data_IF_684495994545
#
_entry.id   IF_684495994545
#
_cell.length_a   1.000
_cell.length_b   1.000
_cell.length_c   1.000
_cell.angle_alpha   90.00
_cell.angle_beta   90.00
_cell.angle_gamma   90.00
#
_symmetry.space_group_name_H-M   'P 1'
#
loop_
_entity.id
_entity.type
_entity.pdbx_description
1 polymer ?
#
# COMPACT_ATOMS: atom_id res chain seq x y z
N UNK A 1 16.42 12.18 -26.97
CA UNK A 1 17.41 12.33 -27.90
C UNK A 1 17.91 13.62 -27.17
N UNK A 2 18.87 13.43 -26.22
CA UNK A 2 19.57 14.68 -25.63
C UNK A 2 20.28 15.37 -26.40
N UNK A 3 20.21 16.34 -27.22
CA UNK A 3 20.85 17.31 -27.75
C UNK A 3 21.75 18.07 -26.83
N UNK A 4 23.19 17.68 -27.06
CA UNK A 4 24.58 18.40 -26.31
C UNK A 4 24.42 19.75 -26.90
N UNK A 5 23.92 20.63 -26.25
CA UNK A 5 24.32 22.31 -26.82
C UNK A 5 25.69 23.33 -26.55
N UNK A 6 26.01 23.26 -26.92
CA UNK A 6 27.42 24.27 -26.35
C UNK A 6 27.04 25.43 -26.14
N UNK A 7 27.70 26.09 -25.33
CA UNK A 7 27.14 27.22 -24.26
C UNK A 7 26.94 28.68 -25.44
N UNK A 8 27.83 28.83 -26.24
CA UNK A 8 27.86 29.42 -27.65
C UNK A 8 26.60 30.00 -28.67
N UNK A 9 25.60 28.56 -28.30
CA UNK A 9 24.13 28.40 -29.34
C UNK A 9 23.67 28.30 -28.22
N UNK A 10 23.26 28.72 -26.99
CA UNK A 10 22.35 29.23 -26.04
C UNK A 10 22.33 31.03 -25.88
N UNK A 11 23.64 31.52 -26.06
CA UNK A 11 23.63 32.92 -25.94
C UNK A 11 22.97 33.28 -26.97
N UNK A 12 22.68 33.17 -28.09
CA UNK A 12 21.36 33.73 -29.13
C UNK A 12 20.08 32.62 -28.84
N UNK A 13 20.03 32.13 -28.13
CA UNK A 13 18.69 31.46 -28.10
C UNK A 13 18.22 31.94 -26.49
N UNK A 14 17.81 32.99 -26.28
CA UNK A 14 17.45 33.73 -24.97
C UNK A 14 15.57 33.14 -25.05
N UNK A 15 15.22 32.18 -24.90
CA UNK A 15 14.37 31.51 -24.79
C UNK A 15 14.22 30.15 -23.34
N UNK A 16 14.39 30.63 -22.64
CA UNK A 16 13.66 29.92 -21.09
C UNK A 16 13.74 31.03 -20.06
N UNK A 17 13.31 30.58 -19.31
CA UNK A 17 12.81 31.99 -18.07
C UNK A 17 13.34 31.46 -17.24
N UNK A 18 14.99 32.17 -16.86
CA UNK A 18 15.70 32.16 -16.00
C UNK A 18 15.23 31.11 -14.50
N UNK A 19 13.88 31.88 -14.06
CA UNK A 19 13.55 31.58 -12.74
C UNK A 19 13.37 29.69 -12.46
N UNK A 20 13.81 28.80 -13.83
CA UNK A 20 13.22 27.17 -13.67
C UNK A 20 14.73 26.83 -14.48
N UNK A 21 15.76 27.87 -14.11
CA UNK A 21 16.95 27.08 -14.25
C UNK A 21 17.63 26.79 -13.67
N UNK A 22 18.80 24.94 -13.58
CA UNK A 22 19.07 24.83 -12.48
C UNK A 22 20.53 25.18 -12.14
N UNK A 23 20.96 25.39 -10.63
CA UNK A 23 22.53 25.90 -10.88
C UNK A 23 23.47 25.68 -11.78
N UNK A 24 23.81 24.57 -11.92
CA UNK A 24 25.05 24.40 -12.55
C UNK A 24 25.03 24.67 -14.37
N UNK A 25 23.62 24.75 -14.69
CA UNK A 25 23.19 25.78 -15.71
C UNK A 25 23.56 27.03 -15.86
N UNK A 26 23.25 27.54 -14.39
CA UNK A 26 23.62 29.32 -14.22
C UNK A 26 25.39 29.35 -14.55
N UNK A 27 25.77 28.40 -13.45
CA UNK A 27 27.11 28.37 -13.36
C UNK A 27 28.21 28.13 -14.71
N UNK A 28 27.57 27.99 -15.84
CA UNK A 28 28.09 27.03 -17.59
C UNK A 28 28.88 25.96 -16.93
N UNK A 29 28.06 25.23 -16.15
CA UNK A 29 29.00 23.58 -16.08
C UNK A 29 28.83 22.54 -16.64
N UNK A 30 28.86 21.54 -16.90
CA UNK A 30 28.76 20.41 -17.54
C UNK A 30 27.54 19.71 -17.06
N UNK A 31 26.11 19.41 -17.47
CA UNK A 31 24.92 19.05 -17.01
C UNK A 31 24.69 18.06 -17.56
N UNK A 32 23.87 17.11 -16.83
CA UNK A 32 22.83 15.96 -17.20
C UNK A 32 21.80 16.47 -17.45
N UNK A 33 20.81 14.88 -17.83
CA UNK A 33 19.00 14.85 -17.57
C UNK A 33 18.75 15.76 -16.12
N UNK A 34 19.34 15.30 -14.99
CA UNK A 34 18.65 15.89 -13.71
C UNK A 34 18.31 17.62 -13.76
N UNK A 35 18.89 18.61 -14.88
CA UNK A 35 18.44 19.65 -14.82
C UNK A 35 17.21 19.91 -14.95
N UNK A 36 16.38 18.77 -15.52
CA UNK A 36 14.39 19.02 -15.56
C UNK A 36 14.21 18.77 -14.29
N UNK A 37 14.37 17.94 -13.39
CA UNK A 37 13.99 17.80 -11.99
C UNK A 37 14.24 18.57 -11.34
N UNK A 38 15.23 19.39 -11.47
CA UNK A 38 15.22 21.17 -10.84
C UNK A 38 13.95 21.63 -11.25
N UNK A 39 13.95 21.77 -12.76
CA UNK A 39 12.73 22.82 -13.27
C UNK A 39 11.52 22.06 -12.59
N UNK A 40 10.82 20.89 -12.55
CA UNK A 40 10.11 20.13 -12.12
C UNK A 40 9.78 20.42 -10.46
N UNK A 41 11.28 20.59 -9.87
CA UNK A 41 10.64 20.98 -8.33
C UNK A 41 10.32 22.34 -8.14
N UNK A 42 11.15 23.84 -8.95
CA UNK A 42 10.41 25.10 -9.29
C UNK A 42 9.00 25.13 -9.67
N UNK A 43 8.65 24.42 -10.69
CA UNK A 43 6.85 24.28 -11.07
C UNK A 43 6.18 23.70 -9.89
N UNK A 44 6.54 22.47 -9.43
CA UNK A 44 5.60 22.23 -8.54
C UNK A 44 5.48 23.18 -6.77
N UNK A 45 6.86 23.96 -6.67
CA UNK A 45 6.71 24.82 -5.98
C UNK A 45 5.84 26.30 -6.39
N UNK A 46 5.90 26.05 -7.41
CA UNK A 46 5.05 27.18 -7.85
C UNK A 46 3.27 26.91 -7.60
N UNK A 47 3.60 25.79 -8.13
CA UNK A 47 1.96 25.32 -8.10
C UNK A 47 1.28 24.96 -6.79
N UNK A 48 2.50 25.30 -5.45
CA UNK A 48 1.80 24.91 -4.44
C UNK A 48 1.80 26.18 -3.74
N UNK A 49 2.95 27.31 -3.76
CA UNK A 49 2.76 28.75 -3.15
C UNK A 49 2.48 30.01 -4.05
N UNK A 50 2.10 29.64 -5.70
CA UNK A 50 1.44 30.76 -6.31
C UNK A 50 2.67 31.34 -6.71
N UNK A 51 4.04 31.25 -6.18
CA UNK A 51 4.91 31.75 -6.77
C UNK A 51 6.25 30.61 -7.16
N UNK A 52 7.70 31.05 -8.04
CA UNK A 52 8.54 30.16 -7.73
C UNK A 52 9.55 30.61 -6.38
N UNK A 53 10.35 29.74 -6.12
CA UNK A 53 11.05 29.21 -4.65
C UNK A 53 12.00 30.82 -4.63
N UNK A 54 12.45 31.21 -6.20
CA UNK A 54 13.49 31.98 -6.41
C UNK A 54 13.17 33.53 -6.83
N UNK A 55 11.76 33.67 -6.77
CA UNK A 55 11.39 34.58 -7.77
C UNK A 55 12.38 36.05 -6.88
N UNK A 56 13.18 36.52 -8.17
CA UNK A 56 13.78 37.60 -8.00
C UNK A 56 13.17 38.90 -9.41
N UNK A 57 13.85 40.52 -8.80
CA UNK A 57 13.26 41.14 -9.76
C UNK A 57 14.68 41.31 -10.92
N UNK A 58 16.13 40.85 -10.51
CA UNK A 58 16.89 41.10 -11.06
C UNK A 58 17.48 39.31 -11.59
N UNK A 59 18.34 39.60 -12.78
CA UNK A 59 18.90 37.77 -13.06
C UNK A 59 19.74 37.36 -11.95
N UNK A 60 20.69 38.84 -11.48
CA UNK A 60 22.27 38.78 -10.09
C UNK A 60 21.52 38.14 -9.38
N UNK A 61 20.51 39.17 -8.93
CA UNK A 61 19.38 38.32 -7.48
C UNK A 61 19.02 37.36 -7.36
N UNK A 62 18.41 36.52 -8.86
CA UNK A 62 17.69 35.17 -9.04
C UNK A 62 19.35 34.62 -9.22
N UNK A 63 20.20 34.70 -9.36
CA UNK A 63 21.62 34.03 -9.74
C UNK A 63 22.33 33.70 -8.02
N UNK A 64 22.60 34.87 -7.02
CA UNK A 64 22.76 34.79 -5.74
C UNK A 64 21.67 34.08 -4.97
N UNK A 65 20.44 33.93 -5.44
CA UNK A 65 19.22 33.40 -4.18
C UNK A 65 19.65 31.55 -4.75
N UNK A 66 19.75 31.16 -6.21
CA UNK A 66 19.69 30.24 -7.04
C UNK A 66 21.02 29.25 -6.62
N UNK A 67 22.17 30.33 -6.28
CA UNK A 67 23.68 29.89 -5.77
C UNK A 67 24.12 29.84 -4.46
N UNK A 68 22.47 29.90 -3.27
CA UNK A 68 23.25 30.09 -2.11
C UNK A 68 23.45 28.96 -1.60
N UNK A 69 24.14 28.36 -0.37
CA UNK A 69 24.11 27.43 0.19
C UNK A 69 23.09 26.91 1.05
N UNK A 70 22.19 27.84 1.66
CA UNK A 70 21.02 27.83 2.43
C UNK A 70 20.30 26.57 1.65
N UNK A 71 19.89 25.91 1.99
CA UNK A 71 18.53 24.76 1.81
C UNK A 71 17.01 25.88 1.42
N UNK A 72 16.39 24.96 0.42
CA UNK A 72 15.58 25.84 0.09
C UNK A 72 14.25 25.41 1.32
N UNK A 73 13.70 26.94 1.44
CA UNK A 73 12.96 27.15 2.98
C UNK A 73 11.20 26.85 2.45
N UNK A 74 10.89 25.54 2.63
CA UNK A 74 9.50 24.66 1.93
C UNK A 74 8.55 25.30 3.23
N UNK A 75 7.26 25.99 3.21
CA UNK A 75 7.11 27.11 4.07
C UNK A 75 5.90 25.82 4.74
N UNK A 76 5.66 25.76 5.91
CA UNK A 76 4.31 25.06 6.81
C UNK A 76 3.74 25.60 6.78
N UNK A 77 2.74 25.31 5.64
CA UNK A 77 1.68 25.82 5.72
C UNK A 77 0.48 24.33 5.88
N UNK A 78 -1.12 24.28 6.77
CA UNK A 78 -1.57 23.36 6.07
C UNK A 78 -1.69 23.31 5.29
N UNK A 79 -1.64 22.05 4.02
CA UNK A 79 -1.97 21.40 3.28
C UNK A 79 -1.04 20.68 2.68
N UNK A 80 0.07 20.52 2.78
CA UNK A 80 1.58 20.44 2.21
C UNK A 80 1.51 18.60 3.08
N UNK A 81 1.55 17.64 2.60
CA UNK A 81 1.75 16.44 3.05
C UNK A 81 4.07 16.66 3.41
N UNK A 82 3.76 16.00 4.38
CA UNK A 82 5.47 15.35 4.42
C UNK A 82 6.08 14.89 3.33
N UNK A 83 5.30 14.22 3.20
CA UNK A 83 5.66 13.18 1.50
C UNK A 83 5.99 14.28 0.27
N UNK A 84 5.17 15.12 0.19
CA UNK A 84 5.10 16.70 -1.09
C UNK A 84 6.54 17.36 -0.50
N UNK A 85 6.48 17.96 1.14
CA UNK A 85 7.83 18.51 1.11
C UNK A 85 9.24 17.71 1.46
N UNK A 86 9.17 16.14 1.27
CA UNK A 86 10.24 15.03 0.89
C UNK A 86 10.53 15.82 -0.20
N UNK A 87 9.89 15.09 -1.70
CA UNK A 87 9.76 15.23 -2.93
C UNK A 87 10.76 16.35 -3.26
N UNK A 88 10.22 17.88 -2.68
CA UNK A 88 10.14 18.85 -2.94
C UNK A 88 11.85 19.56 -2.64
N UNK A 89 12.31 19.10 -1.58
CA UNK A 89 13.27 18.82 -0.72
C UNK A 89 14.56 17.97 -1.95
N UNK A 90 14.45 17.41 -2.28
CA UNK A 90 14.45 15.90 -3.38
C UNK A 90 14.77 16.78 -4.71
N UNK A 91 14.04 17.27 -5.08
CA UNK A 91 14.28 18.07 -6.51
C UNK A 91 14.95 19.22 -6.71
N UNK A 92 14.71 20.09 -5.61
CA UNK A 92 15.47 21.82 -5.00
C UNK A 92 17.00 21.08 -5.03
N UNK A 93 17.42 20.37 -4.60
CA UNK A 93 18.61 19.80 -4.07
C UNK A 93 19.98 20.52 -5.32
N UNK A 94 20.69 21.51 -4.72
CA UNK A 94 21.58 22.14 -5.94
C UNK A 94 22.43 21.25 -6.64
N UNK A 95 23.19 20.58 -5.44
CA UNK A 95 24.27 19.39 -6.14
C UNK A 95 23.51 18.81 -6.70
N UNK A 96 23.82 18.12 -8.20
CA UNK A 96 22.93 17.77 -8.99
C UNK A 96 23.26 15.82 -8.64
N UNK A 97 24.87 15.62 -7.87
CA UNK A 97 24.90 14.27 -7.41
C UNK A 97 23.96 14.05 -5.94
N UNK A 98 23.58 14.79 -5.77
CA UNK A 98 22.45 13.89 -4.33
C UNK A 98 21.21 14.45 -4.54
N UNK A 99 20.61 15.26 -5.68
CA UNK A 99 19.73 16.13 -6.45
C UNK A 99 18.59 14.11 -6.73
N UNK A 100 17.71 14.05 -5.95
CA UNK A 100 16.95 12.87 -6.58
C UNK A 100 17.08 12.32 -8.13
N UNK A 101 17.58 10.53 -8.28
CA UNK A 101 17.44 10.17 -9.04
C UNK A 101 16.10 10.41 -10.07
N UNK A 102 15.69 10.04 -11.19
CA UNK A 102 14.90 9.69 -12.28
C UNK A 102 14.07 8.66 -11.53
N UNK A 103 14.82 7.59 -11.12
CA UNK A 103 14.28 6.11 -10.64
C UNK A 103 13.40 6.34 -9.26
N UNK A 104 14.09 7.31 -8.02
CA UNK A 104 13.27 7.69 -7.19
C UNK A 104 12.43 8.65 -7.48
N UNK A 105 12.47 9.58 -7.87
CA UNK A 105 11.35 10.29 -8.42
C UNK A 105 10.11 9.85 -9.15
N UNK A 106 10.14 8.93 -9.84
CA UNK A 106 9.17 8.27 -10.26
C UNK A 106 8.35 7.16 -9.27
N UNK A 107 9.53 6.32 -8.10
CA UNK A 107 9.19 5.71 -7.06
C UNK A 107 8.64 6.67 -6.20
N UNK A 108 8.44 7.54 -6.00
CA UNK A 108 8.01 8.52 -4.98
C UNK A 108 7.06 8.19 -4.34
N UNK A 109 6.56 8.13 -3.10
CA UNK A 109 5.33 8.11 -2.16
C UNK A 109 3.87 9.11 -2.61
N UNK A 110 4.71 10.15 -2.95
CA UNK A 110 4.02 11.48 -3.42
C UNK A 110 3.83 11.28 -4.96
N UNK A 111 4.68 10.45 -6.16
CA UNK A 111 4.09 10.20 -7.17
C UNK A 111 3.36 9.01 -7.43
N UNK A 112 2.27 8.98 -6.83
CA UNK A 112 1.48 7.45 -7.19
C UNK A 112 1.30 7.51 -8.64
N UNK A 113 2.05 7.34 -9.06
CA UNK A 113 1.94 6.89 -10.84
C UNK A 113 1.52 5.43 -11.07
N UNK A 114 1.48 4.53 -9.89
CA UNK A 114 0.72 2.97 -10.20
C UNK A 114 -1.02 3.56 -10.08
N UNK A 115 -1.50 4.29 -9.49
CA UNK A 115 -2.77 4.65 -9.33
C UNK A 115 -3.19 5.86 -10.21
N UNK A 116 -2.31 6.54 -10.80
CA UNK A 116 -2.62 7.42 -11.94
C UNK A 116 -3.56 7.09 -12.59
N UNK A 117 -5.00 7.98 -12.91
CA UNK A 117 -5.90 7.77 -13.66
C UNK A 117 -5.49 7.47 -15.25
N UNK A 118 -5.88 6.37 -15.58
CA UNK A 118 -5.86 6.19 -17.00
C UNK A 118 -6.85 5.55 -17.63
N UNK A 119 -7.01 5.23 -19.09
CA UNK A 119 -7.95 3.94 -19.82
C UNK A 119 -7.55 2.82 -19.37
N UNK A 120 -6.45 2.77 -18.84
CA UNK A 120 -5.72 1.71 -18.26
C UNK A 120 -6.12 1.13 -17.10
N UNK A 121 -5.60 2.15 -15.79
CA UNK A 121 -6.56 1.98 -14.29
C UNK A 121 -8.07 1.58 -14.62
N UNK A 122 -8.59 1.82 -15.17
CA UNK A 122 -10.30 1.82 -15.03
C UNK A 122 -10.08 0.29 -15.44
N UNK A 123 -10.13 -0.35 -16.82
CA UNK A 123 -9.39 -1.29 -16.98
C UNK A 123 -9.19 -2.53 -16.12
N UNK A 124 -7.96 -2.20 -15.04
CA UNK A 124 -7.02 -2.98 -14.42
C UNK A 124 -7.99 -3.13 -12.85
N UNK A 125 -8.48 -1.97 -12.73
CA UNK A 125 -10.08 -1.96 -11.89
C UNK A 125 -11.04 -2.70 -12.16
N UNK A 126 -11.65 -2.79 -13.17
CA UNK A 126 -12.62 -3.46 -13.54
C UNK A 126 -12.38 -5.12 -13.67
N UNK A 127 -11.10 -5.51 -13.52
CA UNK A 127 -10.66 -6.75 -13.74
C UNK A 127 -10.25 -7.40 -12.72
N UNK A 128 -9.72 -6.56 -11.44
CA UNK A 128 -9.87 -7.00 -10.10
C UNK A 128 -11.46 -7.36 -9.50
N UNK A 129 -12.07 -6.45 -9.64
CA UNK A 129 -13.55 -6.59 -9.27
C UNK A 129 -13.70 -8.00 -9.62
N UNK A 130 -13.84 -8.25 -11.01
CA UNK A 130 -14.34 -9.48 -11.53
C UNK A 130 -13.36 -10.65 -10.89
N UNK A 131 -12.33 -10.37 -10.61
CA UNK A 131 -11.89 -11.75 -10.25
C UNK A 131 -12.28 -11.98 -8.14
N UNK A 132 -12.22 -10.49 -7.56
CA UNK A 132 -12.52 -10.40 -6.34
C UNK A 132 -14.15 -10.95 -6.15
N UNK A 133 -15.29 -11.04 -6.79
CA UNK A 133 -16.68 -11.54 -7.31
C UNK A 133 -16.24 -12.85 -7.14
N UNK A 134 -15.43 -13.37 -8.15
CA UNK A 134 -15.29 -14.71 -7.94
C UNK A 134 -14.89 -15.61 -6.78
N UNK A 135 -14.28 -14.64 -6.86
CA UNK A 135 -12.70 -15.20 -5.05
C UNK A 135 -13.83 -15.32 -3.94
N UNK A 136 -14.54 -13.91 -4.15
CA UNK A 136 -15.96 -13.92 -3.36
C UNK A 136 -17.06 -14.90 -3.04
N UNK A 137 -17.23 -15.59 -4.49
CA UNK A 137 -18.31 -16.34 -4.75
C UNK A 137 -17.73 -17.91 -4.33
N UNK A 138 -16.38 -18.51 -4.35
CA UNK A 138 -15.40 -19.53 -4.20
C UNK A 138 -15.60 -19.36 -2.47
N UNK A 139 -15.92 -18.41 -1.80
CA UNK A 139 -15.68 -18.52 -0.25
C UNK A 139 -14.32 -18.22 -0.04
N UNK A 140 -13.48 -17.79 -0.77
CA UNK A 140 -11.97 -17.18 -0.82
C UNK A 140 -11.93 -16.08 0.03
N UNK A 141 -12.75 -16.00 1.37
CA UNK A 141 -12.65 -14.56 1.71
C UNK A 141 -11.28 -13.37 1.62
N UNK A 142 -10.60 -13.72 2.14
CA UNK A 142 -9.18 -13.03 2.47
C UNK A 142 -8.45 -13.05 0.89
N UNK A 143 -8.70 -13.63 -0.15
CA UNK A 143 -8.15 -12.85 -1.56
C UNK A 143 -8.72 -12.16 -1.72
N UNK A 144 -10.47 -12.50 -1.53
CA UNK A 144 -11.57 -11.68 -2.37
C UNK A 144 -11.43 -9.88 -1.35
N UNK A 145 -11.25 -10.08 -0.13
CA UNK A 145 -10.97 -8.81 0.56
C UNK A 145 -9.63 -7.91 0.05
N UNK A 146 -8.71 -8.53 -0.52
CA UNK A 146 -7.17 -8.20 -0.83
C UNK A 146 -7.29 -7.54 -2.33
N UNK A 147 -8.07 -8.64 -3.47
CA UNK A 147 -8.51 -7.91 -4.60
C UNK A 147 -9.72 -6.53 -4.58
N UNK A 148 -10.32 -6.72 -3.84
CA UNK A 148 -11.50 -5.57 -3.70
C UNK A 148 -10.65 -4.26 -3.00
N UNK A 149 -10.01 -4.47 -2.24
CA UNK A 149 -9.16 -2.98 -1.62
C UNK A 149 -8.15 -2.79 -3.23
N UNK A 150 -7.58 -3.63 -3.58
CA UNK A 150 -6.41 -3.35 -4.70
C UNK A 150 -7.24 -2.84 -5.97
N UNK A 151 -8.67 -2.98 -5.89
CA UNK A 151 -9.50 -2.33 -7.51
C UNK A 151 -9.89 -1.23 -7.23
N UNK A 152 -10.10 -1.14 -5.63
CA UNK A 152 -10.37 0.13 -5.01
C UNK A 152 -9.59 1.27 -5.33
N UNK A 153 -8.56 0.88 -5.29
CA UNK A 153 -7.43 1.73 -4.96
C UNK A 153 -7.11 2.62 -6.50
N UNK A 154 -7.37 1.46 -7.50
CA UNK A 154 -7.31 2.16 -8.90
C UNK A 154 -9.12 2.60 -9.40
N UNK A 155 -9.75 2.84 -8.03
CA UNK A 155 -11.23 3.07 -9.08
C UNK A 155 -11.62 4.40 -8.44
N UNK A 156 -10.43 4.79 -6.99
CA UNK A 156 -10.68 6.34 -6.67
C UNK A 156 -10.28 7.28 -7.56
N UNK A 157 -8.94 7.23 -8.24
CA UNK A 157 -8.60 8.33 -9.18
C UNK A 157 -9.50 8.32 -10.77
N UNK A 158 -10.08 7.67 -10.49
CA UNK A 158 -11.28 7.42 -11.72
C UNK A 158 -12.09 8.87 -11.92
N UNK A 159 -13.02 8.43 -10.60
CA UNK A 159 -13.56 8.90 -10.19
C UNK A 159 -13.80 10.86 -10.43
N UNK A 160 -12.14 11.12 -10.24
CA UNK A 160 -11.59 12.49 -10.59
C UNK A 160 -11.05 13.47 -12.05
N UNK A 161 -11.46 12.04 -13.11
CA UNK A 161 -11.20 11.77 -14.50
C UNK A 161 -12.07 11.65 -15.17
N UNK A 162 -13.39 11.60 -14.50
CA UNK A 162 -14.84 11.23 -15.39
C UNK A 162 -14.97 12.63 -15.47
N UNK A 163 -15.74 13.23 -17.03
CA UNK A 163 -16.37 14.63 -17.31
C UNK A 163 -17.95 14.42 -16.89
N UNK A 164 -17.97 12.78 -17.78
CA UNK A 164 -19.94 12.70 -17.56
C UNK A 164 -20.47 13.18 -16.25
N UNK A 165 -21.65 13.90 -15.18
CA UNK A 165 -21.81 13.51 -14.39
C UNK A 165 -22.52 12.19 -13.55
N UNK A 166 -23.12 11.49 -14.82
CA UNK A 166 -24.30 10.69 -14.71
C UNK A 166 -23.02 9.50 -14.67
N UNK A 167 -22.07 9.26 -15.17
CA UNK A 167 -21.48 8.01 -15.15
C UNK A 167 -20.64 8.29 -13.44
N UNK A 168 -20.25 9.33 -13.42
CA UNK A 168 -19.63 9.73 -11.79
C UNK A 168 -20.41 9.34 -10.78
N UNK A 169 -22.17 9.47 -11.51
CA UNK A 169 -22.79 9.12 -10.05
C UNK A 169 -22.79 7.14 -9.93
N UNK A 170 -23.16 6.54 -10.78
CA UNK A 170 -23.15 5.37 -11.18
C UNK A 170 -21.88 4.89 -10.41
N UNK A 171 -20.73 5.01 -10.85
CA UNK A 171 -19.65 5.18 -10.50
C UNK A 171 -19.31 4.95 -8.85
N UNK A 172 -19.77 6.25 -8.61
CA UNK A 172 -19.90 6.44 -6.83
C UNK A 172 -20.93 5.01 -6.18
N UNK A 173 -21.99 5.10 -6.76
CA UNK A 173 -22.89 4.14 -6.38
C UNK A 173 -22.28 2.73 -5.99
N UNK A 174 -21.39 1.98 -7.41
CA UNK A 174 -20.47 0.84 -7.17
C UNK A 174 -19.53 0.62 -6.37
N UNK A 175 -18.79 1.61 -6.09
CA UNK A 175 -17.34 1.86 -5.31
C UNK A 175 -18.19 1.97 -3.62
N UNK A 176 -19.51 2.59 -4.00
CA UNK A 176 -20.18 2.80 -2.35
C UNK A 176 -20.29 0.80 -2.05
N UNK A 177 -21.07 0.08 -2.86
CA UNK A 177 -21.20 -1.36 -2.78
C UNK A 177 -19.66 -2.06 -2.22
N UNK A 178 -18.97 -1.56 -3.08
CA UNK A 178 -17.68 -2.93 -3.39
C UNK A 178 -16.58 -2.24 -1.89
N UNK A 179 -16.61 -0.88 -1.49
CA UNK A 179 -16.29 -1.06 0.06
C UNK A 179 -17.31 -1.38 1.23
N UNK A 180 -18.70 -1.10 0.97
CA UNK A 180 -19.28 -2.38 2.15
C UNK A 180 -19.34 -3.82 1.90
N UNK A 181 -18.72 -4.54 0.90
CA UNK A 181 -18.88 -6.08 0.79
C UNK A 181 -17.30 -5.77 1.53
N UNK A 182 -16.20 -5.62 1.31
CA UNK A 182 -14.68 -5.41 1.16
C UNK A 182 -14.74 -5.49 2.97
N UNK A 183 -15.80 -4.44 3.74
CA UNK A 183 -15.77 -4.37 5.19
C UNK A 183 -16.59 -5.61 5.77
N UNK A 184 -17.56 -5.59 4.71
CA UNK A 184 -18.34 -7.43 5.24
C UNK A 184 -17.48 -8.25 5.70
N UNK A 185 -16.50 -8.40 4.35
CA UNK A 185 -15.61 -9.07 4.40
C UNK A 185 -14.52 -9.38 5.10
N UNK A 186 -13.65 -8.18 5.18
CA UNK A 186 -12.99 -7.72 6.52
C UNK A 186 -13.19 -8.35 7.85
N UNK A 187 -14.55 -8.44 8.27
CA UNK A 187 -15.60 -8.68 9.50
C UNK A 187 -15.09 -9.81 9.64
N UNK A 188 -15.77 -10.54 8.67
CA UNK A 188 -15.94 -12.04 8.38
C UNK A 188 -14.11 -12.44 8.78
N UNK A 189 -13.33 -11.82 8.25
CA UNK A 189 -12.03 -12.71 8.19
C UNK A 189 -11.80 -12.34 9.41
N UNK A 190 -11.55 -11.25 10.23
CA UNK A 190 -11.11 -10.89 11.45
C UNK A 190 -11.90 -11.72 12.77
N UNK A 191 -13.28 -11.91 12.67
CA UNK A 191 -14.30 -12.79 13.71
C UNK A 191 -13.20 -14.49 13.37
N UNK A 192 -12.96 -14.84 11.95
CA UNK A 192 -12.80 -15.94 11.57
C UNK A 192 -11.31 -16.12 12.21
N UNK A 193 -10.23 -14.92 12.56
CA UNK A 193 -9.13 -15.02 13.31
C UNK A 193 -8.91 -14.62 15.25
N UNK A 194 -8.64 -15.22 16.03
CA UNK A 194 -8.14 -14.99 16.85
C UNK A 194 -6.50 -14.61 16.43
N UNK A 195 -5.95 -14.06 17.16
CA UNK A 195 -4.61 -13.86 17.34
C UNK A 195 -4.16 -14.51 18.41
N UNK A 196 -3.16 -16.14 17.90
CA UNK A 196 -2.78 -16.61 18.95
C UNK A 196 -2.40 -16.44 20.35
N UNK A 197 -1.40 -15.16 20.21
CA UNK A 197 -1.31 -14.13 21.63
C UNK A 197 -1.14 -12.78 21.36
N UNK A 198 -1.75 -12.14 22.35
CA UNK A 198 -1.78 -10.54 21.75
C UNK A 198 -0.33 -10.00 22.90
N UNK A 199 0.06 -10.49 23.78
CA UNK A 199 1.22 -10.79 24.67
C UNK A 199 2.11 -11.60 24.46
N UNK A 200 3.37 -11.45 24.81
CA UNK A 200 4.53 -12.46 25.26
C UNK A 200 4.26 -12.89 26.55
N UNK A 201 4.28 -14.15 26.92
CA UNK A 201 4.22 -14.71 28.49
C UNK A 201 5.53 -14.89 28.53
N UNK A 202 6.16 -14.62 29.90
CA UNK A 202 7.35 -15.17 30.20
C UNK A 202 7.74 -16.58 30.75
N UNK A 203 6.73 -16.86 31.58
CA UNK A 203 6.41 -18.14 31.89
C UNK A 203 6.72 -19.62 30.49
N UNK A 204 5.88 -18.97 29.83
CA UNK A 204 5.95 -19.55 28.17
C UNK A 204 7.09 -19.49 27.45
N UNK A 205 7.84 -18.64 27.00
CA UNK A 205 9.07 -18.38 27.38
C UNK A 205 10.34 -19.39 28.14
N UNK A 206 9.96 -19.56 29.06
CA UNK A 206 10.55 -20.62 29.99
C UNK A 206 9.99 -22.21 29.88
N UNK A 207 8.89 -22.33 29.71
CA UNK A 207 8.67 -23.51 29.28
C UNK A 207 9.11 -24.24 28.05
N UNK A 208 8.66 -23.24 26.75
CA UNK A 208 9.48 -23.24 25.65
C UNK A 208 11.19 -23.78 25.75
N UNK A 209 12.06 -23.24 26.67
CA UNK A 209 13.18 -23.90 26.83
C UNK A 209 13.16 -25.34 27.79
N UNK A 210 12.27 -25.34 28.77
CA UNK A 210 12.02 -26.43 29.53
C UNK A 210 11.55 -27.38 28.92
N UNK A 211 10.70 -27.83 28.14
CA UNK A 211 9.88 -28.62 27.54
C UNK A 211 9.59 -28.71 25.75
N UNK A 212 10.42 -29.71 25.38
CA UNK A 212 10.70 -29.47 23.83
C UNK A 212 9.18 -30.29 23.54
N UNK A 213 8.13 -30.62 23.75
CA UNK A 213 7.57 -30.82 23.59
C UNK A 213 5.87 -29.48 22.96
N UNK A 214 6.08 -28.22 23.92
CA UNK A 214 5.89 -27.57 24.30
C UNK A 214 6.31 -26.23 23.16
N UNK A 215 7.43 -26.24 22.66
CA UNK A 215 8.43 -25.78 21.55
C UNK A 215 7.61 -26.46 20.32
N UNK A 216 7.56 -27.27 20.24
CA UNK A 216 7.35 -28.20 19.18
C UNK A 216 5.58 -28.08 19.00
N UNK A 217 5.09 -27.86 19.89
CA UNK A 217 3.51 -27.48 19.62
C UNK A 217 3.08 -26.10 19.18
N UNK A 218 4.29 -25.26 19.34
CA UNK A 218 3.80 -24.01 19.34
C UNK A 218 4.50 -23.54 17.87
N UNK A 219 5.54 -24.38 17.52
CA UNK A 219 6.11 -24.56 16.22
C UNK A 219 4.86 -24.96 14.81
N UNK A 220 4.03 -25.81 15.32
CA UNK A 220 3.35 -26.34 14.56
C UNK A 220 1.76 -25.42 14.76
N UNK A 221 1.43 -25.08 15.59
CA UNK A 221 0.45 -23.56 15.95
C UNK A 221 0.65 -22.62 14.69
N UNK A 222 2.11 -21.71 14.99
CA UNK A 222 2.46 -21.16 13.79
C UNK A 222 2.34 -21.38 12.36
N UNK A 223 2.90 -22.30 12.15
CA UNK A 223 2.70 -22.93 11.05
C UNK A 223 1.60 -22.87 10.69
N UNK A 224 0.71 -23.74 11.19
CA UNK A 224 -1.28 -23.20 11.11
C UNK A 224 -1.66 -21.97 10.80
N UNK A 225 -1.15 -20.88 11.73
CA UNK A 225 -1.35 -19.78 11.08
C UNK A 225 -0.70 -19.57 9.96
N UNK A 226 0.08 -19.57 9.41
CA UNK A 226 0.66 -19.24 8.16
C UNK A 226 0.19 -20.07 6.76
N UNK A 227 -0.52 -20.98 7.25
CA UNK A 227 -1.35 -22.22 6.34
C UNK A 227 -2.99 -21.34 6.14
N UNK A 228 -3.28 -21.11 7.66
CA UNK A 228 -4.36 -20.33 7.52
C UNK A 228 -4.41 -19.21 6.83
N UNK A 229 -3.45 -18.01 6.65
CA UNK A 229 -3.15 -16.79 5.77
C UNK A 229 -3.14 -17.31 4.34
N UNK A 230 -2.66 -18.35 3.77
CA UNK A 230 -2.79 -18.77 2.76
C UNK A 230 -4.15 -19.28 2.27
N UNK A 231 -5.17 -19.54 2.82
CA UNK A 231 -6.36 -20.61 3.01
C UNK A 231 -6.58 -21.95 2.97
N UNK A 232 -5.30 -22.81 3.40
CA UNK A 232 -5.13 -23.96 3.13
C UNK A 232 -5.40 -24.53 4.44
N UNK A 233 -6.80 -24.66 5.03
CA UNK A 233 -7.39 -24.69 6.24
C UNK A 233 -7.23 -26.41 6.50
N UNK A 234 -7.63 -27.68 5.77
CA UNK A 234 -7.09 -28.67 6.07
C UNK A 234 -5.70 -29.16 6.40
N UNK A 235 -4.62 -28.25 6.08
CA UNK A 235 -3.56 -28.46 6.06
C UNK A 235 -2.79 -27.75 7.92
N UNK A 236 -3.96 -26.68 7.76
CA UNK A 236 -3.69 -26.02 9.43
C UNK A 236 -3.93 -26.81 9.94
N UNK A 237 -5.65 -27.16 10.22
CA UNK A 237 -6.45 -28.46 10.76
C UNK A 237 -5.56 -29.61 11.07
N UNK A 238 -4.49 -30.28 10.40
CA UNK A 238 -4.06 -31.19 10.39
C UNK A 238 -2.81 -30.48 11.69
N UNK A 239 -2.25 -29.41 11.47
CA UNK A 239 -1.03 -28.56 12.86
C UNK A 239 -1.38 -28.67 13.89
N UNK A 240 -3.09 -27.85 13.84
CA UNK A 240 -3.62 -28.23 15.17
C UNK A 240 -3.61 -29.11 15.64
N UNK A 241 -4.10 -30.35 15.33
CA UNK A 241 -3.95 -31.73 15.50
C UNK A 241 -3.27 -32.17 16.48
N UNK A 242 -1.89 -31.67 15.25
CA UNK A 242 -0.61 -32.23 15.86
C UNK A 242 -0.04 -31.42 17.03
N UNK A 243 -0.32 -30.36 17.20
CA UNK A 243 0.22 -29.69 18.10
C UNK A 243 -0.70 -30.14 19.75
N UNK A 244 -2.25 -30.02 19.35
CA UNK A 244 -3.00 -30.91 20.76
C UNK A 244 -2.35 -32.37 21.42
N UNK A 245 -2.09 -33.24 20.00
CA UNK A 245 -1.13 -34.53 20.73
C UNK A 245 -0.25 -34.31 21.13
N UNK A 246 0.82 -33.77 21.00
CA UNK A 246 1.76 -33.28 21.86
C UNK A 246 1.99 -32.42 23.41
N UNK A 247 0.64 -31.78 23.11
CA UNK A 247 0.37 -30.91 24.50
C UNK A 247 -0.80 -31.77 25.66
N UNK A 248 -1.80 -32.49 25.02
CA UNK A 248 -2.73 -33.26 25.91
C UNK A 248 -2.08 -33.88 26.86
N UNK A 249 -0.81 -35.23 26.45
CA UNK A 249 -0.33 -35.86 27.93
C UNK A 249 0.62 -34.99 28.64
N UNK A 250 1.00 -33.80 28.22
CA UNK A 250 1.88 -33.12 29.45
C UNK A 250 0.88 -32.13 30.61
N UNK A 251 -0.41 -32.44 30.00
CA UNK A 251 -1.22 -31.45 31.11
C UNK A 251 -1.43 -32.39 32.70
N UNK A 252 -1.32 -34.13 32.22
CA UNK A 252 -1.42 -35.20 33.24
C UNK A 252 0.31 -34.63 34.11
N UNK A 253 1.09 -35.33 33.17
CA UNK A 253 2.48 -35.21 33.78
C UNK A 253 2.83 -33.61 34.54
N UNK A 254 2.53 -32.30 34.11
CA UNK A 254 2.82 -31.08 34.52
C UNK A 254 2.68 -31.20 36.03
N UNK A 255 3.36 -31.01 37.11
CA UNK A 255 3.15 -30.86 38.16
C UNK A 255 3.35 -29.62 38.84
N UNK A 256 3.63 -28.36 38.23
CA UNK A 256 3.64 -27.12 38.43
C UNK A 256 2.16 -26.14 38.31
N UNK A 257 1.36 -26.15 39.23
CA UNK A 257 -0.38 -25.79 38.94
C UNK A 257 -0.03 -24.19 37.66
N UNK A 258 1.23 -23.35 37.79
CA UNK A 258 0.86 -22.08 37.08
C UNK A 258 1.19 -22.84 35.43
N UNK A 259 1.85 -23.84 35.39
CA UNK A 259 2.24 -24.54 34.16
C UNK A 259 1.53 -25.18 33.41
N UNK A 260 0.87 -25.55 34.39
CA UNK A 260 -0.34 -26.78 33.95
C UNK A 260 -1.53 -25.80 33.72
N UNK A 261 -1.82 -24.46 34.38
CA UNK A 261 -3.20 -23.91 33.85
C UNK A 261 -2.50 -23.39 32.45
N UNK A 262 -1.32 -22.72 32.49
CA UNK A 262 -1.24 -22.34 31.19
C UNK A 262 -0.98 -23.06 30.05
N UNK A 263 -0.94 -24.36 30.12
CA UNK A 263 -1.22 -25.84 29.36
C UNK A 263 -2.53 -25.96 28.55
N UNK A 264 -3.43 -25.63 30.14
CA UNK A 264 -4.38 -25.85 29.93
C UNK A 264 -5.55 -24.78 28.76
N UNK A 265 -4.93 -23.30 29.02
CA UNK A 265 -5.19 -22.31 28.20
C UNK A 265 -4.63 -22.59 26.70
N UNK A 266 -3.34 -23.43 26.44
CA UNK A 266 -3.14 -23.18 25.15
C UNK A 266 -3.86 -24.24 24.50
N UNK A 267 -3.96 -25.16 25.01
CA UNK A 267 -4.86 -26.62 24.61
C UNK A 267 -6.11 -26.17 24.07
N UNK A 268 -6.46 -25.34 24.94
CA UNK A 268 -8.22 -24.80 24.91
C UNK A 268 -8.11 -23.88 23.78
N UNK A 269 -7.41 -22.95 23.47
CA UNK A 269 -7.57 -22.11 22.49
C UNK A 269 -7.15 -22.76 20.99
N UNK A 270 -6.11 -24.23 21.04
CA UNK A 270 -6.05 -25.24 19.95
C UNK A 270 -7.16 -25.71 19.86
N UNK A 271 -7.78 -26.04 20.36
CA UNK A 271 -9.10 -26.85 20.11
C UNK A 271 -10.44 -26.01 19.52
N UNK A 272 -10.52 -25.19 20.32
CA UNK A 272 -11.39 -23.75 20.09
C UNK A 272 -10.98 -23.60 18.32
N UNK A 273 -10.01 -23.58 17.77
CA UNK A 273 -9.62 -22.80 16.34
C UNK A 273 -9.63 -24.95 15.74
N UNK A 274 -9.45 -25.85 16.31
CA UNK A 274 -9.33 -26.89 15.52
C UNK A 274 -10.74 -27.36 15.24
N UNK A 275 -11.72 -27.14 16.21
CA UNK A 275 -13.10 -27.16 16.10
C UNK A 275 -14.18 -25.79 15.36
N UNK A 276 -13.13 -24.98 15.33
CA UNK A 276 -13.75 -23.49 13.70
C UNK A 276 -13.51 -24.35 12.78
N UNK A 277 -12.23 -24.94 12.36
CA UNK A 277 -11.56 -25.46 10.97
C UNK A 277 -12.35 -26.99 10.74
N UNK A 278 -12.92 -27.20 11.55
CA UNK A 278 -13.58 -28.45 11.28
C UNK A 278 -15.62 -27.85 11.07
N UNK A 279 -15.87 -26.96 11.69
CA UNK A 279 -17.13 -26.33 11.53
C UNK A 279 -17.38 -25.54 9.94
N UNK A 280 -16.45 -25.41 9.66
CA UNK A 280 -16.51 -24.36 8.39
C UNK A 280 -16.34 -25.10 7.25
N UNK A 281 -15.98 -26.44 7.39
CA UNK A 281 -16.51 -27.68 6.54
C UNK A 281 -17.90 -27.89 5.89
N UNK A 282 -18.59 -27.44 7.13
CA UNK A 282 -20.27 -27.82 7.57
C UNK A 282 -21.14 -26.76 7.12
N UNK A 283 -21.06 -25.37 7.66
CA UNK A 283 -20.90 -24.34 7.29
C UNK A 283 -20.54 -23.76 6.35
N UNK A 284 -20.84 -23.73 4.87
CA UNK A 284 -20.82 -23.35 3.48
C UNK A 284 -22.05 -22.37 3.92
N UNK A 285 -21.92 -20.73 4.40
CA UNK A 285 -23.48 -20.32 4.44
C UNK A 285 -23.70 -19.81 2.90
N UNK A 286 -24.58 -19.89 2.48
CA UNK A 286 -25.34 -19.63 1.16
C UNK A 286 -25.42 -18.15 1.76
N UNK A 287 -24.24 -17.15 1.63
CA UNK A 287 -24.30 -15.78 0.87
C UNK A 287 -24.98 -15.70 -0.09
N UNK A 288 -25.89 -14.61 -0.08
CA UNK A 288 -26.53 -14.17 -0.97
C UNK A 288 -25.70 -14.01 -2.46
N UNK A 289 -25.87 -14.35 -3.70
CA UNK A 289 -25.55 -14.21 -4.83
C UNK A 289 -24.72 -13.06 -5.15
N UNK A 290 -23.41 -13.40 -5.19
CA UNK A 290 -22.93 -12.49 -6.01
C UNK A 290 -22.92 -12.26 -7.28
N UNK A 291 -23.20 -13.01 -7.87
CA UNK A 291 -23.89 -12.36 -9.58
C UNK A 291 -24.74 -11.28 -9.68
N UNK A 292 -25.52 -10.63 -9.11
CA UNK A 292 -26.27 -9.26 -8.95
C UNK A 292 -25.43 -7.83 -8.89
N UNK A 293 -23.86 -8.26 -8.53
CA UNK A 293 -22.91 -7.15 -8.81
C UNK A 293 -22.30 -6.70 -10.29
N UNK A 294 -22.25 -8.11 -10.96
CA UNK A 294 -21.99 -8.49 -12.33
C UNK A 294 -23.07 -7.59 -13.42
N UNK A 295 -24.36 -8.00 -12.97
CA UNK A 295 -25.54 -7.62 -14.41
C UNK A 295 -25.53 -6.75 -15.19
N UNK A 296 -25.31 -5.23 -14.80
CA UNK A 296 -25.16 -4.15 -15.29
C UNK A 296 -23.97 -3.46 -16.11
N UNK A 297 -22.92 -3.96 -16.21
CA UNK A 297 -21.60 -3.37 -16.89
C UNK A 297 -21.34 -3.85 -18.16
N UNK A 298 -23.06 -4.32 -19.23
CA UNK A 298 -22.32 -5.31 -20.58
C UNK A 298 -23.13 -4.05 -21.48
N UNK A 299 -23.70 -3.28 -21.22
CA UNK A 299 -24.99 -2.91 -21.99
C UNK A 299 -25.11 -1.18 -22.46
N UNK A 300 -23.49 -0.26 -21.99
CA UNK A 300 -23.92 0.92 -22.88
C UNK A 300 -22.75 1.11 -22.78
N UNK A 301 -21.33 0.69 -23.58
CA UNK A 301 -20.19 1.18 -23.90
C UNK A 301 -20.06 0.60 -25.29
N UNK A 302 -20.79 0.02 -26.24
CA UNK A 302 -21.07 0.35 -27.67
C UNK A 302 -22.07 0.68 -28.28
N UNK A 303 -21.50 1.61 -29.20
CA UNK A 303 -21.88 3.26 -29.61
C UNK A 303 -22.07 3.98 -29.04
N UNK A 304 -20.34 4.79 -29.25
CA UNK A 304 -20.63 5.93 -30.32
C UNK A 304 -18.91 6.27 -30.44
#
# INVERSE_FOLDING_TARGET
MAQHLTINEVAESFRGSPLYMAPEIMQGQSYDAKVDLWSVGVILFESLFGAPPFASETLEELEIKVLDTKPVEIPDIPGVSQACADLLQGLLERDPQRRISFDRFFGHSFIDLDHMPSAQSLSRARSLIKQAVVKDSEGKLGLAVTLYCEALEHFLPALEYEDDPSTVEALKEKIKQYIERAEILKAAVKEKRPFLREKPHKLLDEMQKKYVAVKAALIKAQNADKLESRGEYDRALECYQAALELLLPMIEGTSNREERLLLKSEVQLFLDRAEELSSTKNDTPQLKDPHCLSATAESRCEVQ
#
